data_IF_407500446088
#
_entry.id   IF_407500446088
#
_cell.length_a   1.000
_cell.length_b   1.000
_cell.length_c   1.000
_cell.angle_alpha   90.00
_cell.angle_beta   90.00
_cell.angle_gamma   90.00
#
_symmetry.space_group_name_H-M   'P 1'
#
loop_
_entity.id
_entity.type
_entity.pdbx_description
1 polymer ?
#
# COMPACT_ATOMS: atom_id res chain seq x y z
N UNK A 1 9.45 -10.95 11.18
CA UNK A 1 9.69 -9.44 11.13
C UNK A 1 9.79 -9.16 10.02
N UNK A 2 9.64 -8.07 9.97
CA UNK A 2 10.27 -7.11 8.62
C UNK A 2 11.59 -6.30 8.70
N UNK A 3 11.75 -6.42 7.44
CA UNK A 3 13.06 -5.80 7.19
C UNK A 3 13.24 -4.32 6.72
N UNK A 4 13.75 -3.51 7.36
CA UNK A 4 13.26 -1.97 6.16
C UNK A 4 14.25 -1.04 5.89
N UNK A 5 15.02 -1.34 4.87
CA UNK A 5 16.63 -0.58 4.44
C UNK A 5 15.85 1.18 4.88
N UNK A 6 15.86 1.56 4.14
CA UNK A 6 14.86 3.08 4.95
C UNK A 6 13.43 3.37 4.91
N UNK A 7 13.46 4.61 5.76
CA UNK A 7 12.01 5.64 5.82
C UNK A 7 12.62 7.35 5.57
N UNK A 8 11.83 7.69 4.94
CA UNK A 8 12.52 8.57 4.30
C UNK A 8 10.67 9.93 4.51
N UNK A 9 10.81 10.96 5.27
CA UNK A 9 9.76 11.97 5.33
C UNK A 9 10.42 13.01 4.45
N UNK A 10 9.87 13.21 3.68
CA UNK A 10 9.72 15.04 3.06
C UNK A 10 8.62 15.65 3.35
N UNK A 11 8.89 16.88 3.46
CA UNK A 11 8.04 17.88 4.46
C UNK A 11 8.15 18.82 3.49
N UNK A 12 6.99 18.84 2.92
CA UNK A 12 6.44 19.88 2.14
C UNK A 12 5.92 21.19 2.20
N UNK A 13 5.45 22.22 1.37
CA UNK A 13 4.57 23.50 2.04
C UNK A 13 3.09 22.83 2.12
N UNK A 14 2.43 22.28 0.71
CA UNK A 14 1.86 21.54 0.27
C UNK A 14 1.28 20.48 0.30
N UNK A 15 2.21 19.32 0.68
CA UNK A 15 2.57 17.98 0.55
C UNK A 15 3.33 17.44 1.72
N UNK A 16 3.25 16.67 2.33
CA UNK A 16 4.31 15.68 3.11
C UNK A 16 4.04 13.98 2.60
N UNK A 17 5.04 13.58 2.44
CA UNK A 17 5.72 11.90 1.52
C UNK A 17 6.52 11.10 2.48
N UNK A 18 5.63 10.25 2.84
CA UNK A 18 6.90 9.34 3.99
C UNK A 18 7.03 8.16 2.39
N UNK A 19 8.20 7.84 2.32
CA UNK A 19 8.55 7.03 1.64
C UNK A 19 9.49 5.99 2.33
N UNK A 20 8.84 4.47 1.85
CA UNK A 20 9.81 3.33 2.79
C UNK A 20 10.67 2.50 1.42
N UNK A 21 11.66 2.59 1.32
CA UNK A 21 12.80 1.27 0.40
C UNK A 21 12.75 0.06 1.16
N UNK A 22 12.59 -0.92 0.06
CA UNK A 22 13.15 -2.18 0.25
C UNK A 22 12.67 -2.63 1.45
N UNK A 23 11.00 -3.27 1.91
CA UNK A 23 10.63 -3.82 2.95
C UNK A 23 11.07 -5.36 2.49
N UNK A 24 11.69 -5.90 3.35
CA UNK A 24 11.62 -7.45 3.05
C UNK A 24 10.78 -8.16 4.21
N UNK A 25 9.89 -9.53 4.15
CA UNK A 25 9.45 -9.89 4.62
C UNK A 25 9.81 -11.23 5.15
N UNK A 26 9.95 -11.95 6.42
CA UNK A 26 10.64 -12.97 6.88
C UNK A 26 9.58 -14.06 6.80
N UNK A 27 10.35 -15.34 6.53
CA UNK A 27 10.14 -16.15 5.93
C UNK A 27 8.71 -16.65 6.78
N UNK A 28 8.48 -16.49 8.24
CA UNK A 28 7.47 -16.71 9.02
C UNK A 28 6.43 -16.35 8.48
N UNK A 29 6.39 -14.96 7.93
CA UNK A 29 5.10 -14.54 7.84
C UNK A 29 4.36 -14.38 6.30
N UNK A 30 6.02 -14.80 5.26
CA UNK A 30 5.45 -15.14 3.84
C UNK A 30 4.35 -15.85 3.24
N UNK A 31 3.66 -16.48 3.77
CA UNK A 31 2.34 -17.24 3.46
C UNK A 31 1.23 -16.08 3.61
N UNK A 32 1.57 -14.96 3.95
CA UNK A 32 -0.17 -14.00 3.85
C UNK A 32 -0.06 -12.86 3.94
N UNK A 33 1.17 -12.35 3.73
CA UNK A 33 2.20 -11.15 3.20
C UNK A 33 3.21 -11.43 1.90
N UNK A 34 3.13 -10.11 0.94
CA UNK A 34 4.00 -10.29 -0.30
C UNK A 34 5.41 -10.57 0.54
N UNK A 35 6.14 -11.00 -0.56
CA UNK A 35 7.67 -11.13 -0.36
C UNK A 35 8.57 -10.21 -0.21
N UNK A 36 8.46 -9.23 -1.19
CA UNK A 36 9.07 -7.80 -0.79
C UNK A 36 8.10 -6.60 -1.03
N UNK A 37 8.31 -5.36 -0.68
CA UNK A 37 7.95 -4.04 -1.08
C UNK A 37 9.26 -3.12 -1.50
N UNK A 38 9.03 -3.10 -2.73
CA UNK A 38 10.49 -2.87 -3.30
C UNK A 38 10.84 -1.18 -2.90
N UNK A 39 9.54 -0.24 -3.25
CA UNK A 39 8.98 0.77 -2.63
C UNK A 39 7.59 1.17 -2.09
N UNK A 40 7.46 1.59 -1.47
CA UNK A 40 6.20 2.20 -0.85
C UNK A 40 6.11 3.96 -0.45
N UNK A 41 5.20 4.43 -1.14
CA UNK A 41 4.68 5.95 -0.31
C UNK A 41 3.53 6.12 -0.41
N UNK A 42 3.51 6.97 0.65
CA UNK A 42 2.53 7.54 1.28
C UNK A 42 2.53 8.94 1.25
N UNK A 43 1.42 9.60 0.38
CA UNK A 43 1.63 11.05 0.05
C UNK A 43 0.17 12.05 1.06
N UNK A 44 0.17 12.61 1.80
CA UNK A 44 -1.00 13.67 1.74
C UNK A 44 -0.49 14.87 1.75
N UNK A 45 -1.74 15.54 1.02
CA UNK A 45 -1.74 17.12 0.53
C UNK A 45 -2.75 17.90 0.62
N UNK A 46 -2.56 19.36 0.89
CA UNK A 46 -3.55 19.92 1.46
C UNK A 46 -4.58 19.95 0.79
N UNK A 47 -4.49 19.46 -0.79
CA UNK A 47 -5.28 19.52 -2.26
C UNK A 47 -6.25 18.80 -2.00
N UNK A 48 -6.08 17.29 -1.28
CA UNK A 48 -6.50 16.41 -1.00
C UNK A 48 -7.03 15.72 0.75
N UNK A 49 -7.04 16.74 1.67
CA UNK A 49 -6.77 16.54 2.55
C UNK A 49 -7.98 15.59 3.26
N UNK A 50 -8.82 14.70 2.80
CA UNK A 50 -9.33 13.67 3.37
C UNK A 50 -8.67 12.16 2.63
N UNK A 51 -7.38 12.30 1.92
CA UNK A 51 -6.89 11.38 1.49
C UNK A 51 -5.34 11.18 1.82
N UNK A 52 -5.19 9.99 2.29
CA UNK A 52 -3.38 9.99 2.06
C UNK A 52 -3.31 8.83 1.27
N UNK A 53 -2.42 9.20 -0.14
CA UNK A 53 -2.25 8.80 -1.45
C UNK A 53 -1.47 7.56 -1.30
N UNK A 54 -1.41 6.13 -1.65
CA UNK A 54 -0.63 5.04 -1.13
C UNK A 54 -0.40 4.40 -2.84
N UNK A 55 0.89 4.24 -2.99
CA UNK A 55 1.65 3.87 -4.06
C UNK A 55 2.95 2.91 -3.93
N UNK A 56 2.93 2.05 -4.25
CA UNK A 56 4.06 0.72 -4.02
C UNK A 56 4.20 -0.16 -5.23
N UNK A 57 5.53 -0.65 -4.93
CA UNK A 57 5.77 -1.91 -6.19
C UNK A 57 6.33 -2.45 -5.01
N UNK A 58 6.20 -3.65 -5.76
CA UNK A 58 7.16 -4.84 -5.24
C UNK A 58 7.22 -6.30 -6.11
N UNK A 59 7.12 -7.63 -4.74
CA UNK A 59 7.58 -8.91 -5.65
C UNK A 59 6.03 -9.59 -5.99
N UNK A 60 4.64 -8.43 -5.80
CA UNK A 60 3.84 -9.05 -5.98
C UNK A 60 3.03 -7.71 -7.32
N UNK A 61 3.97 -7.20 -7.91
CA UNK A 61 3.39 -5.94 -8.72
C UNK A 61 3.04 -5.03 -8.57
N UNK A 62 2.38 -3.87 -8.93
CA UNK A 62 1.93 -2.50 -8.72
C UNK A 62 0.59 -2.52 -7.76
N UNK A 63 0.35 -1.76 -6.63
CA UNK A 63 -0.38 -0.61 -5.99
C UNK A 63 -0.53 0.38 -6.15
N UNK A 64 -1.64 1.23 -6.26
CA UNK A 64 -2.22 2.21 -6.12
C UNK A 64 -3.49 2.29 -5.13
N UNK A 65 -3.78 3.49 -4.45
CA UNK A 65 -4.75 3.52 -3.65
C UNK A 65 -4.78 4.86 -2.87
N UNK A 66 -5.03 4.70 -1.44
CA UNK A 66 -5.24 5.57 -0.59
C UNK A 66 -5.77 5.20 1.09
N UNK A 67 -5.85 5.74 1.77
CA UNK A 67 -6.06 5.83 3.10
C UNK A 67 -7.43 7.10 2.76
N UNK A 68 -8.70 6.72 3.10
CA UNK A 68 -9.57 7.85 3.08
C UNK A 68 -10.18 8.41 4.58
N UNK A 69 -9.93 9.38 4.80
CA UNK A 69 -9.81 9.63 6.42
C UNK A 69 -11.01 10.06 7.00
N UNK A 70 -11.88 10.80 5.98
CA UNK A 70 -13.38 10.34 6.19
C UNK A 70 -14.33 9.61 6.32
N UNK A 71 -14.20 8.04 6.00
CA UNK A 71 -14.59 7.08 5.59
C UNK A 71 -13.91 6.16 6.83
N UNK A 72 -12.94 6.49 6.96
CA UNK A 72 -11.78 5.64 8.00
C UNK A 72 -11.46 4.30 6.97
N UNK A 73 -11.53 4.33 5.87
CA UNK A 73 -11.52 3.65 4.70
C UNK A 73 -9.96 3.14 3.77
N UNK A 74 -9.45 2.01 3.93
CA UNK A 74 -8.23 1.44 2.99
C UNK A 74 -8.65 0.97 1.57
N UNK A 75 -8.56 1.95 0.17
CA UNK A 75 -8.76 1.33 -0.69
C UNK A 75 -7.42 1.32 -1.64
N UNK A 76 -6.89 -0.47 -2.22
CA UNK A 76 -5.99 -0.04 -2.64
C UNK A 76 -6.12 -1.11 -3.97
N UNK A 77 -6.30 -0.63 -5.36
CA UNK A 77 -6.38 -1.41 -6.48
C UNK A 77 -4.48 -2.24 -7.06
N UNK A 78 -4.73 -3.28 -7.28
CA UNK A 78 -3.74 -3.47 -7.77
C UNK A 78 -3.19 -3.55 -9.71
N UNK A 79 -2.96 -2.50 -10.00
CA UNK A 79 -3.13 -2.15 -11.66
C UNK A 79 -2.46 -3.34 -12.79
N UNK A 80 -1.28 -3.68 -11.76
CA UNK A 80 0.04 -4.85 -12.38
C UNK A 80 0.03 -5.50 -11.29
N UNK A 81 -0.28 -6.73 -11.87
CA UNK A 81 0.08 -8.38 -10.44
C UNK A 81 0.91 -8.99 -11.25
N UNK A 82 1.68 -9.39 -10.14
CA UNK A 82 2.78 -10.93 -10.23
C UNK A 82 2.47 -11.75 -9.43
N UNK A 83 3.43 -12.09 -8.49
CA UNK A 83 2.96 -13.19 -7.76
C UNK A 83 1.80 -12.49 -6.31
N UNK A 84 0.79 -12.93 -6.71
CA UNK A 84 0.39 -12.58 -5.21
C UNK A 84 -0.74 -13.70 -4.78
N UNK A 85 0.01 -15.13 -5.36
CA UNK A 85 -0.47 -16.49 -4.19
C UNK A 85 -0.98 -16.14 -2.73
N UNK A 86 0.06 -15.93 -1.98
CA UNK A 86 0.14 -15.43 -0.53
C UNK A 86 -1.02 -14.68 0.11
N UNK A 87 -1.51 -13.79 -0.84
CA UNK A 87 -2.80 -12.86 -0.22
C UNK A 87 -3.74 -12.81 -1.23
N UNK A 88 -3.97 -13.26 -2.46
CA UNK A 88 -4.67 -13.35 -3.23
C UNK A 88 -6.54 -13.86 -2.36
N UNK A 89 -6.48 -14.42 -1.30
CA UNK A 89 -7.66 -14.71 -0.89
C UNK A 89 -8.32 -13.70 0.06
N UNK A 90 -7.63 -12.25 0.11
CA UNK A 90 -7.61 -11.04 0.94
C UNK A 90 -8.29 -10.01 -0.34
N UNK A 91 -8.33 -10.21 -1.30
CA UNK A 91 -8.23 -9.68 -2.60
C UNK A 91 -9.73 -9.38 -3.08
N UNK A 92 -10.68 -8.80 -3.35
CA UNK A 92 -11.96 -8.68 -4.41
C UNK A 92 -11.37 -8.20 -5.58
N UNK A 93 -12.51 -8.68 -6.51
CA UNK A 93 -11.89 -8.46 -7.85
C UNK A 93 -13.23 -7.77 -8.44
N UNK A 94 -13.01 -7.01 -9.72
CA UNK A 94 -14.09 -5.83 -9.70
C UNK A 94 -13.95 -5.69 -11.81
N UNK A 95 -14.64 -5.00 -12.53
CA UNK A 95 -14.22 -4.72 -13.69
C UNK A 95 -12.84 -4.42 -14.15
N UNK A 96 -12.63 -3.05 -12.86
CA UNK A 96 -11.10 -2.74 -13.50
C UNK A 96 -10.03 -3.70 -12.98
N UNK A 97 -10.07 -4.55 -11.77
CA UNK A 97 -8.98 -5.45 -11.91
C UNK A 97 -9.68 -6.05 -10.32
N UNK A 98 -7.68 -6.07 -9.59
CA UNK A 98 -8.13 -6.66 -8.35
C UNK A 98 -8.12 -5.45 -7.49
N UNK A 99 -8.14 -5.89 -6.45
CA UNK A 99 -8.68 -4.67 -5.43
C UNK A 99 -8.27 -5.35 -3.56
N UNK A 100 -8.30 -4.33 -2.80
CA UNK A 100 -8.23 -4.41 -1.09
C UNK A 100 -8.91 -3.30 -0.38
N UNK A 101 -10.12 -3.88 0.07
CA UNK A 101 -10.80 -2.97 0.95
C UNK A 101 -10.99 -3.26 2.38
N UNK A 102 -10.86 -2.10 3.32
CA UNK A 102 -11.48 -2.60 4.47
C UNK A 102 -11.67 -1.06 5.09
N UNK A 103 -12.87 -1.30 5.97
CA UNK A 103 -13.10 -0.19 6.74
C UNK A 103 -12.88 -0.38 8.33
N UNK A 104 -12.57 0.74 8.87
CA UNK A 104 -11.98 0.60 10.15
C UNK A 104 -12.77 1.40 11.34
N UNK A 105 -14.16 1.56 11.80
CA UNK A 105 -14.95 1.93 12.45
C UNK A 105 -16.53 1.04 12.45
N UNK A 106 -16.55 -0.27 12.49
CA UNK A 106 -17.25 -1.07 13.05
C UNK A 106 -16.64 -2.09 14.37
#
# INVERSE_FOLDING_TARGET
MAHIKSVDLDIFLLYNKLTIDSVHTDKGIQNIVPKSIDKLSATFSIIKPYKVAIDGVGSFGEVKGGFYLNMNEIFLRLPKTKDISTFRKFLQKDKEGLYYEKFFGK
#
